data_IF_229226287805
#
_entry.id   IF_229226287805
#
_cell.length_a   1.000
_cell.length_b   1.000
_cell.length_c   1.000
_cell.angle_alpha   90.00
_cell.angle_beta   90.00
_cell.angle_gamma   90.00
#
_symmetry.space_group_name_H-M   'P 1'
#
loop_
_entity.id
_entity.type
_entity.pdbx_description
1 polymer ?
#
# COMPACT_ATOMS: atom_id res chain seq x y z
N UNK A 1 42.57 -18.41 -29.55
CA UNK A 1 42.48 -19.57 -28.47
C UNK A 1 41.44 -20.48 -28.01
N UNK A 2 40.91 -21.12 -28.20
CA UNK A 2 39.38 -22.01 -28.08
C UNK A 2 39.17 -22.08 -26.69
N UNK A 3 37.90 -21.58 -25.96
CA UNK A 3 37.91 -22.04 -24.55
C UNK A 3 37.47 -23.58 -24.31
N UNK A 4 37.65 -24.06 -23.69
CA UNK A 4 37.51 -25.65 -22.97
C UNK A 4 36.28 -26.11 -22.48
N UNK A 5 35.40 -26.41 -23.70
CA UNK A 5 34.00 -26.74 -23.45
C UNK A 5 33.74 -27.46 -21.95
N UNK A 6 34.98 -28.75 -21.70
CA UNK A 6 34.26 -29.45 -20.39
C UNK A 6 34.00 -28.43 -19.12
N UNK A 7 35.17 -27.33 -19.20
CA UNK A 7 34.99 -26.18 -18.18
C UNK A 7 33.58 -25.58 -18.08
N UNK A 8 32.56 -25.92 -18.94
CA UNK A 8 31.57 -24.34 -19.10
C UNK A 8 30.31 -25.11 -17.96
N UNK A 9 30.08 -26.66 -17.69
CA UNK A 9 29.23 -27.28 -16.60
C UNK A 9 29.69 -26.48 -15.37
N UNK A 10 30.46 -25.86 -14.83
CA UNK A 10 31.59 -26.27 -13.44
C UNK A 10 31.29 -24.75 -13.51
N UNK A 11 31.80 -23.84 -14.48
CA UNK A 11 31.98 -22.44 -14.23
C UNK A 11 30.60 -21.36 -14.76
N UNK A 12 29.18 -22.53 -14.83
CA UNK A 12 28.04 -21.65 -15.85
C UNK A 12 27.36 -20.28 -14.47
N UNK A 13 27.40 -21.05 -13.25
CA UNK A 13 27.11 -20.44 -12.04
C UNK A 13 27.40 -19.00 -11.47
N UNK A 14 29.03 -19.28 -11.55
CA UNK A 14 29.95 -18.28 -11.46
C UNK A 14 29.90 -16.97 -12.54
N UNK A 15 29.49 -17.31 -13.90
CA UNK A 15 29.48 -16.63 -14.60
C UNK A 15 28.10 -15.81 -15.00
N UNK A 16 26.98 -16.30 -14.77
CA UNK A 16 26.15 -15.96 -14.64
C UNK A 16 26.20 -14.71 -13.09
N UNK A 17 26.43 -15.07 -12.12
CA UNK A 17 26.85 -14.34 -10.97
C UNK A 17 27.11 -13.01 -11.37
N UNK A 18 28.73 -12.96 -12.07
CA UNK A 18 29.50 -12.11 -12.51
C UNK A 18 28.61 -11.11 -13.66
N UNK A 19 27.90 -11.92 -14.72
CA UNK A 19 27.46 -11.13 -15.68
C UNK A 19 26.30 -9.93 -15.06
N UNK A 20 25.36 -10.44 -13.55
CA UNK A 20 24.64 -9.98 -13.13
C UNK A 20 25.37 -8.82 -12.67
N UNK A 21 26.69 -8.90 -11.80
CA UNK A 21 26.99 -7.62 -11.48
C UNK A 21 27.82 -6.61 -12.56
N UNK A 22 28.04 -7.39 -13.11
CA UNK A 22 28.35 -6.25 -14.81
C UNK A 22 27.58 -6.00 -15.00
N UNK A 23 26.40 -6.48 -15.34
CA UNK A 23 25.70 -5.87 -15.64
C UNK A 23 24.73 -4.53 -15.05
N UNK A 24 24.80 -4.99 -14.05
CA UNK A 24 23.74 -3.58 -12.82
C UNK A 24 25.02 -2.77 -12.48
N UNK A 25 26.73 -2.59 -12.71
CA UNK A 25 27.21 -1.75 -12.66
C UNK A 25 27.28 -0.76 -13.66
N UNK A 26 27.32 -1.82 -14.98
CA UNK A 26 27.45 -1.05 -16.15
C UNK A 26 25.84 -0.11 -16.45
N UNK A 27 24.66 -0.91 -16.01
CA UNK A 27 23.44 0.15 -16.35
C UNK A 27 23.72 1.41 -15.38
N UNK A 28 23.79 1.34 -13.75
CA UNK A 28 24.03 2.04 -12.83
C UNK A 28 25.15 3.14 -13.40
N UNK A 29 26.36 3.07 -13.98
CA UNK A 29 26.97 4.11 -14.42
C UNK A 29 26.56 4.57 -15.91
N UNK A 30 25.76 4.15 -16.79
CA UNK A 30 25.02 4.62 -17.92
C UNK A 30 23.84 5.46 -17.55
N UNK A 31 23.30 5.29 -16.26
CA UNK A 31 22.11 6.06 -16.04
C UNK A 31 22.48 7.45 -15.35
N UNK A 32 24.13 7.13 -14.58
CA UNK A 32 24.38 8.02 -13.99
C UNK A 32 24.66 8.96 -14.91
N UNK A 33 25.55 8.78 -15.99
CA UNK A 33 25.97 10.27 -16.90
C UNK A 33 24.70 10.64 -17.62
N UNK A 34 23.76 9.35 -18.06
CA UNK A 34 22.72 10.25 -18.83
C UNK A 34 21.99 11.26 -18.02
N UNK A 35 21.81 10.99 -16.61
CA UNK A 35 21.01 11.61 -15.57
C UNK A 35 22.32 13.39 -15.54
N UNK A 36 23.40 13.09 -15.99
CA UNK A 36 24.45 14.53 -15.93
C UNK A 36 24.29 15.38 -17.16
N UNK A 37 24.10 14.52 -18.34
CA UNK A 37 24.09 14.94 -19.79
C UNK A 37 23.03 14.76 -20.49
N UNK A 38 21.71 14.54 -19.80
CA UNK A 38 19.94 14.78 -20.27
C UNK A 38 19.82 14.14 -21.24
N UNK A 39 20.90 12.36 -21.54
CA UNK A 39 20.34 12.02 -22.74
C UNK A 39 19.10 10.75 -22.28
N UNK A 40 18.56 9.62 -23.67
CA UNK A 40 18.34 8.94 -22.61
C UNK A 40 19.15 7.05 -22.66
N UNK A 41 18.80 6.17 -22.07
CA UNK A 41 19.60 5.13 -22.33
C UNK A 41 18.59 3.70 -22.10
N UNK A 42 19.02 3.17 -23.54
CA UNK A 42 18.04 1.67 -23.36
C UNK A 42 18.98 0.93 -22.89
N UNK A 43 18.59 0.13 -21.75
CA UNK A 43 18.75 -0.82 -21.20
C UNK A 43 19.18 -2.44 -22.05
N UNK A 44 18.56 -2.64 -22.96
CA UNK A 44 18.21 -3.40 -23.91
C UNK A 44 19.25 -3.79 -25.00
N UNK A 45 19.87 -2.68 -24.87
CA UNK A 45 20.52 -2.29 -26.35
C UNK A 45 22.17 -2.38 -25.38
N UNK A 46 22.23 -2.14 -24.15
CA UNK A 46 23.40 -2.33 -22.86
C UNK A 46 23.43 -3.53 -22.80
N UNK A 47 22.52 -4.19 -22.67
CA UNK A 47 22.44 -5.58 -22.92
C UNK A 47 23.13 -6.38 -23.71
N UNK A 48 23.01 -6.11 -24.78
CA UNK A 48 23.17 -6.98 -26.06
C UNK A 48 24.60 -6.60 -26.31
N UNK A 49 25.24 -5.21 -25.91
CA UNK A 49 26.38 -5.02 -26.31
C UNK A 49 27.47 -5.07 -25.44
N UNK A 50 27.04 -5.18 -24.53
CA UNK A 50 27.80 -5.76 -23.15
C UNK A 50 27.90 -7.81 -23.22
N UNK A 51 26.93 -8.40 -23.56
CA UNK A 51 26.71 -9.58 -24.03
C UNK A 51 28.17 -9.82 -25.06
N UNK A 52 27.67 -9.34 -26.22
CA UNK A 52 28.53 -9.46 -27.51
C UNK A 52 30.21 -9.15 -27.11
N UNK A 53 30.14 -7.68 -26.39
CA UNK A 53 31.56 -7.55 -25.93
C UNK A 53 32.05 -8.50 -25.20
N UNK A 54 31.47 -9.37 -24.20
CA UNK A 54 32.02 -11.08 -23.68
C UNK A 54 32.46 -11.96 -24.34
N UNK A 55 31.22 -12.21 -25.14
CA UNK A 55 31.73 -13.12 -26.43
C UNK A 55 32.85 -12.88 -26.74
N UNK A 56 32.81 -11.88 -27.23
CA UNK A 56 34.25 -11.53 -28.65
C UNK A 56 35.53 -12.25 -27.80
N UNK A 57 35.16 -11.30 -26.13
CA UNK A 57 36.80 -11.15 -25.14
C UNK A 57 37.15 -13.01 -25.08
N UNK A 58 35.74 -13.64 -24.65
CA UNK A 58 35.83 -15.06 -24.65
C UNK A 58 37.19 -16.13 -25.74
N UNK A 59 37.20 -15.35 -26.78
CA UNK A 59 38.34 -15.82 -27.60
C UNK A 59 39.58 -15.29 -27.25
N UNK A 60 39.57 -14.35 -26.48
CA UNK A 60 41.12 -14.00 -25.86
C UNK A 60 41.84 -14.50 -24.68
N UNK A 61 42.84 -14.19 -24.33
CA UNK A 61 43.12 -14.75 -23.11
C UNK A 61 42.84 -13.63 -21.73
N UNK A 62 41.28 -12.85 -21.67
CA UNK A 62 41.35 -11.66 -20.96
C UNK A 62 39.99 -12.37 -19.64
N UNK A 63 40.27 -11.64 -19.03
CA UNK A 63 39.23 -11.80 -17.74
C UNK A 63 37.85 -11.22 -18.19
N UNK A 64 37.04 -11.65 -17.70
CA UNK A 64 35.78 -10.78 -17.78
C UNK A 64 35.72 -9.53 -17.17
N UNK A 65 35.33 -8.63 -18.13
CA UNK A 65 35.30 -6.91 -17.97
C UNK A 65 34.03 -6.32 -17.76
N UNK A 66 34.00 -5.22 -17.15
CA UNK A 66 32.89 -4.09 -16.62
C UNK A 66 33.46 -2.87 -16.95
N UNK A 67 32.29 -1.50 -17.30
CA UNK A 67 32.38 -0.44 -17.15
C UNK A 67 33.74 -0.67 -16.00
N UNK A 68 34.63 1.05 -16.55
CA UNK A 68 34.77 1.52 -15.23
C UNK A 68 34.65 2.58 -15.24
N UNK A 69 34.09 2.80 -13.80
CA UNK A 69 33.36 4.21 -12.94
C UNK A 69 34.55 5.58 -12.90
N UNK A 70 35.18 5.06 -12.28
CA UNK A 70 36.73 5.82 -12.39
C UNK A 70 37.21 6.87 -13.66
N UNK A 71 37.62 5.68 -14.79
CA UNK A 71 38.17 5.98 -15.62
C UNK A 71 36.79 6.93 -16.89
N UNK A 72 35.72 6.63 -16.79
CA UNK A 72 34.99 7.14 -17.49
C UNK A 72 34.28 8.78 -16.92
N UNK A 73 34.25 8.25 -15.67
CA UNK A 73 33.97 9.77 -15.04
C UNK A 73 35.43 10.99 -15.50
N UNK A 74 36.61 10.79 -15.71
CA UNK A 74 37.83 11.19 -15.68
C UNK A 74 37.72 11.84 -17.34
N UNK A 75 37.00 11.35 -18.19
CA UNK A 75 36.95 10.92 -19.72
C UNK A 75 35.81 12.14 -20.19
N UNK A 76 34.88 11.95 -19.21
CA UNK A 76 33.46 13.00 -19.14
C UNK A 76 33.96 14.05 -18.66
N UNK A 77 34.36 14.27 -17.58
CA UNK A 77 34.88 15.34 -17.69
C UNK A 77 36.03 15.97 -18.06
N UNK A 78 36.97 15.61 -18.91
CA UNK A 78 37.61 16.01 -19.82
C UNK A 78 37.34 16.60 -21.08
N UNK A 79 35.89 16.46 -21.23
CA UNK A 79 34.75 16.88 -22.44
C UNK A 79 34.65 15.86 -23.28
N UNK A 80 34.81 14.35 -23.17
CA UNK A 80 34.59 13.30 -24.45
C UNK A 80 33.36 13.61 -24.78
N UNK A 81 32.93 13.47 -25.69
CA UNK A 81 31.40 13.70 -26.41
C UNK A 81 31.02 12.09 -27.57
N UNK A 82 32.07 11.51 -28.27
CA UNK A 82 31.59 10.54 -28.97
C UNK A 82 32.80 9.44 -28.17
N UNK A 83 32.52 7.92 -28.41
CA UNK A 83 32.81 6.66 -28.17
C UNK A 83 34.08 6.48 -29.44
N UNK A 84 34.26 7.11 -29.85
CA UNK A 84 35.97 7.37 -30.40
C UNK A 84 37.04 7.25 -29.52
N UNK A 85 36.87 8.20 -28.41
CA UNK A 85 37.86 8.52 -27.67
C UNK A 85 38.54 7.11 -26.77
N UNK A 86 37.41 5.96 -27.25
CA UNK A 86 38.15 4.71 -26.44
C UNK A 86 38.94 3.89 -27.57
N UNK A 87 38.73 3.97 -28.58
CA UNK A 87 39.20 3.61 -29.78
C UNK A 87 40.81 4.22 -30.01
N UNK A 88 40.37 5.64 -29.50
CA UNK A 88 42.09 5.79 -29.34
C UNK A 88 43.05 5.80 -27.81
N UNK A 89 42.40 4.98 -27.05
CA UNK A 89 42.85 4.86 -25.97
C UNK A 89 43.29 3.53 -25.88
N UNK A 90 42.17 2.42 -26.71
CA UNK A 90 42.76 1.44 -27.05
C UNK A 90 44.34 1.02 -27.99
N UNK A 91 44.29 1.84 -28.93
CA UNK A 91 45.56 2.04 -29.50
C UNK A 91 46.55 2.20 -29.24
N UNK A 92 46.60 3.71 -27.91
CA UNK A 92 47.46 3.99 -27.63
C UNK A 92 48.00 3.13 -26.54
N UNK A 93 46.85 2.17 -25.51
CA UNK A 93 47.30 0.90 -24.42
C UNK A 93 48.40 0.13 -25.70
N UNK A 94 47.52 -0.40 -26.59
CA UNK A 94 48.33 -1.52 -27.19
C UNK A 94 50.23 -0.89 -27.79
N UNK A 95 50.21 -0.05 -28.22
CA UNK A 95 51.52 1.06 -27.92
C UNK A 95 52.24 0.64 -27.58
N UNK A 96 51.59 1.51 -26.35
CA UNK A 96 52.45 1.30 -24.69
C UNK A 96 52.99 -0.35 -24.01
N UNK A 97 51.66 -1.12 -24.48
CA UNK A 97 52.57 -2.43 -24.19
C UNK A 97 53.32 -3.00 -24.69
N UNK A 98 53.53 -2.68 -25.95
CA UNK A 98 54.46 -3.35 -27.21
C UNK A 98 55.60 -2.68 -27.52
N UNK A 99 56.01 -1.62 -26.66
CA UNK A 99 57.15 -0.69 -26.77
C UNK A 99 57.68 -0.45 -25.55
N UNK A 100 56.95 -0.11 -24.38
CA UNK A 100 57.26 0.37 -23.07
C UNK A 100 57.28 -0.52 -21.95
N UNK A 101 56.90 -2.41 -22.44
CA UNK A 101 56.64 -3.21 -21.53
C UNK A 101 57.95 -3.24 -21.29
N UNK A 102 59.40 -3.63 -21.26
CA UNK A 102 60.48 -3.68 -21.00
C UNK A 102 60.50 -2.69 -19.49
N UNK A 103 60.17 -0.94 -19.78
CA UNK A 103 60.65 0.12 -18.89
C UNK A 103 59.64 -0.38 -17.73
N UNK A 104 58.19 -0.73 -17.85
CA UNK A 104 57.27 -0.71 -16.95
C UNK A 104 57.81 -2.38 -15.84
N UNK A 105 58.50 -3.54 -16.48
CA UNK A 105 59.07 -4.45 -15.54
C UNK A 105 59.39 -4.19 -14.30
N UNK A 106 60.27 -3.13 -14.25
CA UNK A 106 61.20 -3.20 -12.73
C UNK A 106 60.05 -2.52 -11.66
N UNK A 107 58.58 -2.27 -12.20
CA UNK A 107 57.85 -1.32 -11.19
C UNK A 107 57.52 -2.25 -9.70
N UNK A 108 58.00 -2.05 -9.07
CA UNK A 108 57.45 -2.17 -7.78
C UNK A 108 55.99 -2.49 -7.35
N UNK A 109 55.67 -3.58 -6.94
CA UNK A 109 54.50 -3.81 -6.01
C UNK A 109 53.76 -2.84 -5.26
N UNK A 110 54.42 -2.34 -4.67
CA UNK A 110 54.21 -1.17 -3.83
C UNK A 110 53.47 0.14 -4.19
N UNK A 111 54.01 0.54 -5.08
CA UNK A 111 53.45 1.67 -5.93
C UNK A 111 52.39 0.95 -6.75
N UNK A 112 51.83 0.30 -7.40
CA UNK A 112 50.83 -0.65 -7.57
C UNK A 112 49.93 -0.70 -6.77
N UNK A 113 49.96 -1.21 -5.58
CA UNK A 113 49.48 -1.20 -4.36
C UNK A 113 48.47 0.09 -4.25
N UNK A 114 49.42 1.47 -3.84
CA UNK A 114 49.38 2.92 -3.73
C UNK A 114 47.80 3.24 -4.67
N UNK A 115 48.52 2.84 -5.73
CA UNK A 115 47.46 3.38 -6.94
C UNK A 115 46.18 2.98 -6.72
N UNK A 116 45.87 1.46 -5.82
CA UNK A 116 44.36 0.55 -5.97
C UNK A 116 43.86 1.31 -4.64
N UNK A 117 45.26 1.70 -3.47
CA UNK A 117 44.29 2.69 -2.26
C UNK A 117 43.71 3.88 -2.42
N UNK A 118 44.50 4.26 -3.20
CA UNK A 118 43.75 6.27 -3.82
C UNK A 118 42.67 5.82 -4.79
N UNK A 119 42.26 4.72 -5.71
CA UNK A 119 41.28 4.29 -6.20
C UNK A 119 40.31 4.00 -5.76
N UNK A 120 39.84 3.44 -4.83
CA UNK A 120 38.99 2.81 -3.83
C UNK A 120 38.54 3.94 -2.60
N UNK A 121 39.63 4.98 -2.56
CA UNK A 121 39.39 6.23 -1.60
C UNK A 121 37.95 6.69 -1.74
N UNK A 122 37.14 6.71 -3.38
CA UNK A 122 36.10 7.42 -3.54
C UNK A 122 34.81 6.44 -3.31
N UNK A 123 34.97 4.87 -3.03
CA UNK A 123 34.19 4.10 -2.32
C UNK A 123 34.29 3.74 -1.08
N UNK A 124 35.11 3.99 -0.09
CA UNK A 124 34.99 4.22 1.15
C UNK A 124 34.77 5.43 1.82
N UNK A 125 34.57 6.44 1.27
CA UNK A 125 34.11 8.09 1.29
C UNK A 125 32.07 7.49 1.30
N UNK A 126 31.54 6.65 1.01
CA UNK A 126 30.32 6.11 0.89
C UNK A 126 30.01 5.72 2.14
N UNK A 127 30.62 4.98 3.41
CA UNK A 127 30.48 4.72 4.48
C UNK A 127 29.99 5.88 5.47
N UNK A 128 30.51 6.99 4.97
CA UNK A 128 29.83 8.37 5.63
C UNK A 128 28.32 8.72 5.77
N UNK A 129 27.56 8.24 4.41
CA UNK A 129 26.25 8.17 4.22
C UNK A 129 25.46 7.31 5.32
N UNK A 130 25.95 5.98 5.99
CA UNK A 130 24.98 5.33 6.52
C UNK A 130 24.32 5.68 8.14
N UNK A 131 25.06 6.48 8.98
CA UNK A 131 24.11 7.24 9.86
C UNK A 131 23.26 8.21 9.35
N UNK A 132 22.89 8.82 8.42
CA UNK A 132 21.73 9.10 7.65
C UNK A 132 20.90 7.80 7.15
N UNK A 133 21.44 6.92 6.31
CA UNK A 133 20.44 5.54 5.77
C UNK A 133 19.62 4.92 6.98
N UNK A 134 20.62 4.70 8.43
CA UNK A 134 19.85 4.82 9.81
C UNK A 134 18.67 5.28 9.71
N UNK A 135 18.38 6.58 10.22
CA UNK A 135 17.64 7.77 10.50
C UNK A 135 16.76 7.54 9.60
N UNK A 136 16.85 7.00 8.42
CA UNK A 136 15.73 7.10 7.18
C UNK A 136 14.95 5.45 6.99
N UNK A 137 15.66 4.97 7.03
CA UNK A 137 15.51 3.28 6.78
C UNK A 137 16.24 2.28 7.66
N UNK A 138 15.61 1.78 8.62
CA UNK A 138 16.73 0.46 9.23
C UNK A 138 16.54 -0.55 8.70
N UNK A 139 15.72 -0.52 7.79
CA UNK A 139 15.57 -2.60 7.02
C UNK A 139 16.95 -1.59 5.39
N UNK A 140 16.99 -0.75 5.30
CA UNK A 140 17.40 -0.37 4.26
C UNK A 140 18.84 -0.72 4.76
N UNK A 141 19.15 -0.16 5.72
CA UNK A 141 20.62 -0.22 6.53
C UNK A 141 20.64 -1.89 7.11
N UNK A 142 19.55 -2.21 7.45
CA UNK A 142 20.22 -4.14 7.74
C UNK A 142 20.40 -4.58 6.13
N UNK A 143 19.69 -4.07 5.15
CA UNK A 143 20.55 -4.89 3.74
C UNK A 143 21.99 -4.81 3.65
N UNK A 144 22.09 -3.36 4.67
CA UNK A 144 23.59 -3.09 3.66
C UNK A 144 24.33 -3.26 4.49
N UNK A 145 24.46 -4.03 6.04
CA UNK A 145 25.11 -4.42 6.94
C UNK A 145 25.33 -6.16 6.61
N UNK A 146 24.15 -6.26 6.05
CA UNK A 146 24.15 -8.02 5.75
C UNK A 146 24.64 -8.25 4.64
N UNK A 147 24.74 -7.42 3.35
CA UNK A 147 25.72 -7.29 2.43
C UNK A 147 27.24 -7.49 2.71
N UNK A 148 27.66 -6.43 3.34
CA UNK A 148 28.82 -5.64 3.82
C UNK A 148 29.78 -7.21 4.94
N UNK A 149 28.85 -7.29 5.90
CA UNK A 149 29.46 -8.87 6.74
C UNK A 149 29.66 -10.24 5.87
N UNK A 150 28.60 -10.49 4.94
CA UNK A 150 28.53 -11.67 4.21
C UNK A 150 29.60 -11.59 3.04
N UNK A 151 29.63 -10.30 2.45
CA UNK A 151 30.67 -10.51 1.38
C UNK A 151 32.33 -10.63 2.32
N UNK A 152 32.45 -10.11 3.15
CA UNK A 152 33.63 -9.61 3.51
C UNK A 152 34.24 -11.39 4.50
N UNK A 153 32.99 -12.13 5.62
CA UNK A 153 33.19 -13.05 6.07
C UNK A 153 32.91 -14.39 5.46
N UNK A 154 32.48 -14.26 4.47
CA UNK A 154 32.44 -15.89 3.09
C UNK A 154 32.89 -15.62 2.09
N UNK A 155 32.11 -15.21 0.90
CA UNK A 155 32.64 -14.84 -0.18
C UNK A 155 32.28 -13.72 -0.54
N UNK A 156 32.55 -13.15 -1.78
CA UNK A 156 31.89 -12.45 -2.67
C UNK A 156 30.62 -12.39 -3.42
N UNK A 157 30.70 -14.01 -3.79
CA UNK A 157 29.65 -14.24 -4.83
C UNK A 157 28.48 -15.00 -3.64
N UNK A 158 28.69 -15.45 -2.48
CA UNK A 158 27.86 -16.33 -1.84
C UNK A 158 27.47 -14.78 -0.67
N UNK A 159 28.39 -13.78 -0.63
CA UNK A 159 27.73 -12.58 0.22
C UNK A 159 26.48 -11.78 -0.64
N UNK A 160 26.90 -12.00 -2.21
CA UNK A 160 25.72 -11.21 -2.96
C UNK A 160 24.34 -12.11 -2.82
N UNK A 161 24.49 -13.18 -3.37
CA UNK A 161 23.31 -13.83 -3.10
C UNK A 161 22.69 -13.97 -2.07
N UNK A 162 23.37 -14.07 -0.44
CA UNK A 162 22.81 -13.75 0.45
C UNK A 162 22.09 -12.07 0.66
N UNK A 163 22.93 -11.29 0.41
CA UNK A 163 22.28 -9.99 0.42
C UNK A 163 21.10 -9.78 -0.77
N UNK A 164 20.99 -10.46 -1.51
CA UNK A 164 19.93 -10.15 -2.83
C UNK A 164 18.58 -10.93 -2.02
N UNK A 165 18.73 -12.47 -1.26
CA UNK A 165 17.94 -13.10 -1.13
C UNK A 165 17.30 -12.26 0.53
N UNK A 166 18.25 -11.60 0.93
CA UNK A 166 17.65 -10.94 1.92
C UNK A 166 16.93 -9.35 2.11
N UNK A 167 17.32 -8.83 0.83
CA UNK A 167 16.57 -7.97 0.31
C UNK A 167 15.23 -8.00 -0.41
N UNK A 168 15.08 -9.59 -0.88
CA UNK A 168 13.51 -10.00 -1.17
C UNK A 168 13.06 -10.67 -0.08
N UNK A 169 13.20 -10.85 0.77
CA UNK A 169 12.94 -11.42 1.83
C UNK A 169 12.54 -9.90 3.01
N UNK A 170 13.26 -8.98 2.96
CA UNK A 170 12.60 -7.62 3.93
C UNK A 170 11.73 -7.00 2.91
N UNK A 171 11.84 -6.89 1.81
CA UNK A 171 10.58 -6.37 0.84
C UNK A 171 9.76 -7.33 1.08
N UNK A 172 9.43 -8.52 1.00
CA UNK A 172 8.15 -9.24 1.26
C UNK A 172 7.38 -8.81 2.63
N UNK A 173 8.36 -8.76 4.14
CA UNK A 173 8.04 -8.58 4.87
C UNK A 173 7.17 -7.51 5.26
N UNK A 174 7.78 -6.45 4.41
CA UNK A 174 7.25 -4.78 3.95
C UNK A 174 6.04 -4.79 4.24
N UNK A 175 5.98 -6.13 2.76
CA UNK A 175 4.17 -5.94 2.06
C UNK A 175 3.21 -6.24 3.11
N UNK A 176 3.94 -7.26 3.70
CA UNK A 176 2.70 -7.87 4.37
C UNK A 176 2.47 -7.39 5.49
N UNK A 177 3.08 -6.21 6.15
CA UNK A 177 2.77 -5.17 7.23
C UNK A 177 2.34 -4.00 6.88
N UNK A 178 1.17 -3.69 6.57
CA UNK A 178 0.45 -2.35 5.83
C UNK A 178 0.05 -1.55 6.88
N UNK A 179 0.12 -0.37 6.75
CA UNK A 179 -1.16 0.63 7.30
C UNK A 179 -2.33 0.14 7.04
N UNK A 180 -2.98 0.64 7.76
CA UNK A 180 -4.81 0.75 7.69
C UNK A 180 -4.47 1.79 8.63
N UNK A 181 -6.03 2.63 8.11
CA UNK A 181 -6.55 3.73 8.62
C UNK A 181 -7.81 3.87 8.49
N UNK A 182 -8.25 3.99 10.03
CA UNK A 182 -9.61 4.71 9.93
C UNK A 182 -10.37 6.20 8.91
N UNK A 183 -11.46 6.48 8.37
CA UNK A 183 -11.01 7.68 7.80
C UNK A 183 -12.28 8.27 8.50
N UNK A 184 -12.40 9.82 8.47
CA UNK A 184 -13.41 10.65 8.85
C UNK A 184 -13.55 11.72 8.01
N UNK A 185 -14.67 12.47 7.94
CA UNK A 185 -14.82 13.17 7.09
C UNK A 185 -14.51 14.68 7.92
N UNK A 186 -14.09 15.41 6.69
CA UNK A 186 -13.44 16.36 7.41
C UNK A 186 -14.57 17.65 7.02
N UNK A 187 -14.69 18.69 7.98
CA UNK A 187 -15.84 19.17 7.96
C UNK A 187 -16.09 20.43 7.25
N UNK A 188 -17.63 20.19 6.59
CA UNK A 188 -17.88 21.20 5.55
C UNK A 188 -17.35 21.13 4.12
N UNK A 189 -16.75 19.74 4.10
CA UNK A 189 -16.12 19.48 2.81
C UNK A 189 -16.38 17.77 2.46
N UNK A 190 -16.56 17.36 1.28
CA UNK A 190 -16.89 15.97 0.84
C UNK A 190 -15.50 15.29 1.06
N UNK A 191 -14.35 15.77 1.38
CA UNK A 191 -13.32 14.91 1.64
C UNK A 191 -13.06 13.86 2.84
N UNK A 192 -12.45 12.21 2.83
CA UNK A 192 -12.57 11.69 3.59
C UNK A 192 -11.06 11.06 3.94
N UNK A 193 -10.48 11.72 5.40
CA UNK A 193 -9.19 11.59 5.54
C UNK A 193 -8.76 11.21 7.19
N UNK A 194 -7.56 10.50 7.29
CA UNK A 194 -7.01 9.55 8.26
C UNK A 194 -7.29 10.86 9.28
N UNK A 195 -7.94 10.12 10.94
CA UNK A 195 -8.45 10.84 12.05
C UNK A 195 -7.02 11.06 12.94
N UNK A 196 -5.90 10.49 12.59
CA UNK A 196 -4.64 10.70 13.21
C UNK A 196 -4.17 12.05 12.87
N UNK A 197 -4.20 12.32 11.60
CA UNK A 197 -3.76 13.73 10.92
C UNK A 197 -4.33 15.24 10.81
N UNK A 198 -5.72 14.74 11.08
CA UNK A 198 -6.35 16.18 10.83
C UNK A 198 -7.35 16.34 11.75
N UNK A 199 -7.36 17.81 12.51
CA UNK A 199 -7.89 18.06 13.77
C UNK A 199 -9.49 18.43 13.79
N UNK A 200 -10.20 18.86 12.13
CA UNK A 200 -11.05 19.17 12.56
C UNK A 200 -11.91 17.94 11.69
N UNK A 201 -12.33 17.19 11.99
CA UNK A 201 -12.99 16.06 11.83
C UNK A 201 -14.29 15.66 12.51
N UNK A 202 -14.97 14.76 11.42
CA UNK A 202 -16.60 14.68 11.82
C UNK A 202 -17.08 13.23 11.73
N UNK A 203 -17.75 12.38 12.51
CA UNK A 203 -18.11 11.11 12.28
C UNK A 203 -19.64 11.37 11.90
N UNK A 204 -19.90 10.01 11.41
CA UNK A 204 -21.34 9.93 11.05
C UNK A 204 -21.72 8.81 11.50
N UNK A 205 -22.70 9.08 12.57
CA UNK A 205 -23.55 7.46 13.09
C UNK A 205 -23.89 6.58 12.66
N UNK A 206 -22.95 5.58 13.25
CA UNK A 206 -23.30 3.99 12.99
C UNK A 206 -22.71 3.94 11.29
N UNK A 207 -21.72 4.57 10.86
CA UNK A 207 -20.99 4.41 10.12
C UNK A 207 -19.37 4.27 10.17
N UNK A 208 -18.83 3.24 9.58
CA UNK A 208 -17.14 3.42 9.49
C UNK A 208 -16.64 3.51 8.39
N UNK A 209 -16.03 3.89 7.89
CA UNK A 209 -15.01 3.76 6.62
C UNK A 209 -13.20 3.59 7.03
N UNK A 210 -13.02 2.38 6.55
CA UNK A 210 -11.69 1.80 6.40
C UNK A 210 -11.22 1.21 5.31
N UNK A 211 -9.97 2.24 5.57
CA UNK A 211 -8.98 2.05 4.11
C UNK A 211 -7.80 1.38 4.87
N UNK A 212 -7.06 0.16 3.58
CA UNK A 212 -5.83 -0.60 3.83
C UNK A 212 -4.95 -0.32 2.60
N UNK A 213 -3.76 0.39 3.04
CA UNK A 213 -2.94 0.94 1.86
C UNK A 213 -1.99 -0.14 1.92
N UNK A 214 -2.52 -1.27 1.12
CA UNK A 214 -1.92 -1.91 0.45
C UNK A 214 -2.82 -3.29 -0.48
N UNK A 215 -1.98 -3.63 -1.32
CA UNK A 215 -2.94 -4.90 -1.94
C UNK A 215 -3.02 -5.76 -1.11
N UNK A 216 -4.04 -6.25 -1.54
CA UNK A 216 -4.79 -7.51 -0.86
C UNK A 216 -4.82 -8.51 -1.32
N UNK A 217 -3.63 -9.62 -0.92
CA UNK A 217 -3.13 -10.60 -1.04
C UNK A 217 -3.64 -11.89 -0.14
N UNK A 218 -2.84 -13.13 -0.25
CA UNK A 218 -2.85 -14.06 0.40
C UNK A 218 -1.66 -14.28 1.60
N UNK A 219 -0.95 -13.56 1.13
CA UNK A 219 -0.35 -13.08 2.47
C UNK A 219 -0.41 -12.02 3.32
N UNK A 220 -1.42 -10.93 3.28
CA UNK A 220 -1.96 -10.19 3.99
C UNK A 220 -3.05 -10.09 4.66
N UNK A 221 -4.29 -11.20 3.73
CA UNK A 221 -5.18 -11.08 4.11
C UNK A 221 -6.14 -11.70 5.16
N UNK A 222 -5.42 -12.65 5.78
CA UNK A 222 -5.40 -12.89 7.30
C UNK A 222 -5.18 -11.45 8.59
N UNK A 223 -4.58 -10.56 8.33
CA UNK A 223 -4.44 -9.21 8.75
C UNK A 223 -5.36 -8.55 8.54
N UNK A 224 -6.24 -8.37 7.49
CA UNK A 224 -7.24 -7.54 6.61
C UNK A 224 -8.73 -8.46 7.86
N UNK A 225 -9.08 -9.39 7.57
CA UNK A 225 -9.86 -10.09 8.74
C UNK A 225 -9.84 -9.65 9.64
N UNK A 226 -8.96 -9.76 10.61
CA UNK A 226 -8.51 -9.26 11.57
C UNK A 226 -8.79 -8.20 12.13
N UNK A 227 -8.30 -7.16 11.30
CA UNK A 227 -8.56 -5.93 11.59
C UNK A 227 -9.99 -5.47 11.81
N UNK A 228 -10.98 -6.17 10.49
CA UNK A 228 -12.39 -5.78 10.36
C UNK A 228 -13.18 -6.97 11.34
N UNK A 229 -12.67 -7.63 11.45
CA UNK A 229 -13.40 -8.48 13.30
C UNK A 229 -13.17 -7.37 14.31
N UNK A 230 -12.28 -7.07 14.64
CA UNK A 230 -11.64 -6.09 15.75
C UNK A 230 -12.32 -4.67 15.45
N UNK A 231 -12.90 -4.27 14.24
CA UNK A 231 -13.24 -2.96 14.31
C UNK A 231 -15.39 -2.96 14.71
N UNK A 232 -15.72 -4.29 13.86
CA UNK A 232 -16.72 -4.97 14.05
C UNK A 232 -17.03 -5.49 16.07
N UNK A 233 -16.41 -5.81 16.60
CA UNK A 233 -16.40 -6.31 18.08
C UNK A 233 -16.48 -4.79 18.87
N UNK A 234 -15.31 -3.89 18.51
CA UNK A 234 -15.43 -2.77 19.22
C UNK A 234 -16.14 -1.68 18.58
N UNK A 235 -16.88 -1.58 17.68
CA UNK A 235 -18.11 -0.62 16.99
C UNK A 235 -17.95 0.61 17.64
N UNK A 236 -18.12 0.41 19.19
CA UNK A 236 -18.55 1.70 19.63
C UNK A 236 -17.85 2.47 20.40
N UNK A 237 -16.13 1.82 20.26
CA UNK A 237 -15.10 2.18 21.18
C UNK A 237 -14.16 2.87 19.60
N UNK A 238 -14.21 2.62 17.98
CA UNK A 238 -14.17 3.21 17.31
C UNK A 238 -14.65 4.14 16.48
N UNK A 239 -15.57 4.83 17.20
CA UNK A 239 -16.22 6.33 17.40
C UNK A 239 -15.39 7.19 17.93
N UNK A 240 -14.58 7.08 18.76
CA UNK A 240 -14.33 7.67 20.04
C UNK A 240 -12.46 7.56 19.77
N UNK A 241 -11.86 6.81 19.26
CA UNK A 241 -10.25 7.11 18.81
C UNK A 241 -9.95 6.39 17.51
N UNK A 242 -9.40 7.52 16.56
CA UNK A 242 -8.69 7.49 15.52
C UNK A 242 -7.29 6.17 16.29
N UNK A 243 -7.03 6.08 17.81
CA UNK A 243 -6.24 5.42 18.11
C UNK A 243 -7.03 4.45 18.68
N UNK A 244 -6.98 3.09 17.90
CA UNK A 244 -6.65 1.31 18.73
C UNK A 244 -5.48 1.75 19.19
N UNK A 245 -5.93 1.40 20.51
CA UNK A 245 -4.37 1.38 21.50
C UNK A 245 -3.49 0.33 21.20
N UNK A 246 -2.46 1.05 20.92
CA UNK A 246 -1.88 -0.19 20.89
C UNK A 246 -1.10 -1.07 22.00
N UNK A 247 -1.88 -0.64 23.11
CA UNK A 247 -1.45 -1.26 24.81
C UNK A 247 -2.15 -2.80 24.67
N UNK A 248 -3.34 -2.84 23.86
CA UNK A 248 -4.27 -4.03 23.78
C UNK A 248 -3.18 -5.48 23.45
N UNK A 249 -1.90 -4.83 23.09
CA UNK A 249 -1.07 -6.54 22.62
C UNK A 249 0.08 -6.44 23.64
N UNK A 250 0.28 -5.80 24.98
CA UNK A 250 1.02 -6.57 26.16
C UNK A 250 0.27 -6.02 27.07
N UNK A 251 -0.36 -6.90 28.06
CA UNK A 251 -0.30 -6.93 29.44
C UNK A 251 -1.75 -5.84 29.82
N UNK A 252 -2.36 -7.16 31.02
CA UNK A 252 -3.30 -6.81 31.66
C UNK A 252 -3.48 -5.35 33.05
N UNK A 253 -4.49 -4.75 32.98
CA UNK A 253 -5.20 -4.33 33.82
C UNK A 253 -5.19 -2.84 34.15
N UNK A 254 -6.79 -2.35 34.60
CA UNK A 254 -7.33 -1.22 35.27
C UNK A 254 -7.33 0.15 34.56
N UNK A 255 -8.45 0.49 34.12
CA UNK A 255 -9.52 0.72 34.64
C UNK A 255 -10.79 1.44 34.60
N UNK A 256 -11.89 1.38 35.65
CA UNK A 256 -13.49 1.57 34.89
C UNK A 256 -13.52 3.41 34.61
N UNK A 257 -14.30 3.55 33.47
CA UNK A 257 -15.35 4.84 33.38
C UNK A 257 -15.87 4.60 32.93
N UNK A 258 -17.42 4.26 33.60
CA UNK A 258 -18.71 4.09 33.17
C UNK A 258 -19.19 5.45 32.60
N UNK A 259 -19.46 5.72 31.41
CA UNK A 259 -20.78 6.69 31.40
C UNK A 259 -21.98 6.20 30.58
N UNK A 260 -22.68 5.96 31.28
CA UNK A 260 -24.08 5.69 31.12
C UNK A 260 -24.96 6.94 29.97
N UNK A 261 -25.47 6.18 29.13
CA UNK A 261 -26.91 7.00 28.59
C UNK A 261 -27.41 5.53 27.57
N UNK A 262 -28.40 5.81 27.68
CA UNK A 262 -28.96 4.56 27.28
C UNK A 262 -30.05 5.35 25.68
N UNK A 263 -29.91 4.45 25.17
CA UNK A 263 -31.51 3.72 23.91
C UNK A 263 -30.94 2.84 23.12
N UNK A 264 -31.52 1.93 23.54
CA UNK A 264 -31.65 0.44 22.55
C UNK A 264 -32.87 0.33 22.04
N UNK A 265 -32.13 0.61 20.68
CA UNK A 265 -32.69 -0.23 19.37
C UNK A 265 -31.55 -0.50 18.54
N UNK A 266 -31.29 -1.61 17.95
CA UNK A 266 -30.33 -2.07 17.47
C UNK A 266 -29.95 -1.32 16.03
N UNK A 267 -29.21 0.12 16.19
CA UNK A 267 -28.81 0.72 14.98
C UNK A 267 -28.05 -0.28 13.63
N UNK A 268 -28.56 -0.32 12.57
CA UNK A 268 -27.83 -0.89 11.72
C UNK A 268 -26.91 -0.08 11.19
N UNK A 269 -25.98 -0.94 11.17
CA UNK A 269 -24.14 -0.58 10.99
C UNK A 269 -24.02 -0.69 10.02
N UNK A 270 -22.70 -0.09 9.30
CA UNK A 270 -22.49 0.73 8.07
C UNK A 270 -20.75 0.46 7.99
N UNK A 271 -20.43 -0.62 7.39
CA UNK A 271 -18.74 -0.24 6.86
C UNK A 271 -18.16 -0.46 5.68
N UNK A 272 -17.78 1.10 5.49
CA UNK A 272 -17.24 1.14 4.04
C UNK A 272 -15.69 0.95 3.75
N UNK A 273 -15.42 -0.45 3.31
CA UNK A 273 -13.74 -0.65 2.97
C UNK A 273 -13.73 0.59 1.54
N UNK A 274 -12.40 1.31 1.75
CA UNK A 274 -11.99 2.25 0.50
C UNK A 274 -10.81 0.99 -0.23
N UNK A 275 -11.24 0.53 -1.11
CA UNK A 275 -10.64 -0.08 -2.39
C UNK A 275 -9.43 0.57 -2.52
N UNK A 276 -8.91 1.94 -2.77
CA UNK A 276 -8.33 2.84 -3.15
C UNK A 276 -6.98 2.96 -3.20
N UNK A 277 -6.65 1.98 -1.84
CA UNK A 277 -5.25 1.72 -1.15
C UNK A 277 -4.88 0.19 -2.00
N UNK A 278 -6.18 -0.71 -2.55
CA UNK A 278 -5.61 -1.86 -3.44
C UNK A 278 -5.29 -1.74 -4.77
N UNK A 279 -3.84 -1.64 -4.48
CA UNK A 279 -3.54 -1.99 -5.88
C UNK A 279 -3.41 -3.11 -7.18
N UNK A 280 -3.46 -3.93 -6.14
CA UNK A 280 -3.88 -5.17 -6.53
C UNK A 280 -4.51 -6.54 -5.85
N UNK A 281 -5.13 -7.05 -6.43
CA UNK A 281 -5.83 -7.84 -5.48
C UNK A 281 -5.51 -9.58 -5.93
N UNK A 282 -5.25 -10.53 -5.03
CA UNK A 282 -5.29 -12.04 -5.69
C UNK A 282 -6.80 -12.46 -5.68
N UNK A 283 -7.05 -14.04 -5.95
CA UNK A 283 -8.32 -14.31 -5.75
C UNK A 283 -8.48 -14.84 -4.68
N UNK A 284 -7.85 -14.92 -3.35
CA UNK A 284 -7.67 -15.55 -1.65
C UNK A 284 -7.95 -13.62 -1.44
N UNK A 285 -7.71 -12.35 -1.79
CA UNK A 285 -8.22 -11.27 -1.42
C UNK A 285 -9.35 -11.27 -1.82
N UNK A 286 -10.04 -11.61 -2.99
CA UNK A 286 -11.33 -11.98 -3.31
C UNK A 286 -12.40 -12.26 -2.55
N UNK A 287 -11.71 -13.88 -2.24
CA UNK A 287 -12.51 -15.08 -1.48
C UNK A 287 -12.77 -14.24 -0.16
N UNK A 288 -11.65 -13.96 0.45
CA UNK A 288 -11.59 -13.08 1.80
C UNK A 288 -13.04 -11.84 1.92
N UNK A 289 -13.17 -11.02 1.41
CA UNK A 289 -13.72 -10.02 0.95
C UNK A 289 -15.26 -10.68 0.66
N UNK A 290 -15.71 -11.91 0.50
CA UNK A 290 -16.87 -12.54 -0.06
C UNK A 290 -17.11 -12.85 1.43
N UNK A 291 -16.03 -13.77 1.94
CA UNK A 291 -16.44 -14.40 3.32
C UNK A 291 -16.58 -13.16 4.40
N UNK A 292 -15.98 -12.06 4.28
CA UNK A 292 -16.32 -10.41 5.12
C UNK A 292 -17.32 -10.21 5.20
N UNK A 293 -17.94 -10.22 3.71
CA UNK A 293 -19.31 -9.46 3.55
C UNK A 293 -20.35 -10.35 4.09
N UNK A 294 -20.29 -11.51 3.94
CA UNK A 294 -21.05 -12.38 4.47
C UNK A 294 -21.45 -12.59 6.05
N UNK A 295 -20.06 -13.03 6.83
CA UNK A 295 -19.68 -12.58 8.12
C UNK A 295 -20.20 -10.77 8.53
N UNK A 296 -19.93 -9.83 8.33
CA UNK A 296 -20.64 -8.79 8.81
C UNK A 296 -22.02 -8.62 8.43
N UNK A 297 -22.43 -9.02 7.54
CA UNK A 297 -24.04 -9.09 7.28
C UNK A 297 -24.68 -9.67 8.59
N UNK A 298 -23.83 -11.13 8.79
CA UNK A 298 -25.07 -11.75 10.26
C UNK A 298 -24.81 -11.39 11.07
N UNK A 299 -23.73 -10.06 11.45
CA UNK A 299 -23.57 -9.24 12.24
C UNK A 299 -24.33 -7.71 12.81
N UNK A 300 -25.52 -7.95 11.65
CA UNK A 300 -25.99 -6.64 10.98
C UNK A 300 -25.07 -5.59 11.01
N UNK A 301 -23.99 -5.52 10.02
CA UNK A 301 -23.04 -4.61 9.80
C UNK A 301 -23.48 -4.73 7.89
N UNK A 302 -24.09 -3.61 7.54
CA UNK A 302 -23.53 -3.74 5.97
C UNK A 302 -22.49 -3.26 5.57
N UNK A 303 -21.90 -4.42 4.47
CA UNK A 303 -20.86 -3.74 4.13
C UNK A 303 -20.83 -3.40 2.41
N UNK A 304 -19.61 -1.95 2.29
CA UNK A 304 -19.73 -1.34 0.95
C UNK A 304 -18.51 -0.88 0.62
N UNK A 305 -18.28 -1.37 -0.76
CA UNK A 305 -16.90 -0.96 -1.16
C UNK A 305 -16.81 0.28 -2.29
N UNK A 306 -15.56 0.98 -1.77
CA UNK A 306 -15.51 2.66 -2.56
C UNK A 306 -14.53 2.46 -3.40
N UNK A 307 -14.03 2.94 -4.47
CA UNK A 307 -13.27 3.96 -4.80
C UNK A 307 -12.24 2.22 -5.53
N UNK A 308 -12.49 1.86 -5.72
CA UNK A 308 -11.66 0.60 -6.41
C UNK A 308 -11.39 0.23 -7.87
N UNK A 309 -10.37 0.46 -8.04
CA UNK A 309 -9.30 0.56 -9.05
C UNK A 309 -9.95 -0.12 -10.40
N UNK A 310 -9.87 0.35 -11.92
CA UNK A 310 -10.97 -0.41 -12.80
C UNK A 310 -9.77 -1.96 -12.76
N UNK A 311 -8.70 -2.48 -12.77
CA UNK A 311 -8.05 -3.86 -13.04
C UNK A 311 -8.79 -4.43 -11.83
N UNK A 312 -8.73 -3.82 -10.37
CA UNK A 312 -9.37 -4.54 -9.43
C UNK A 312 -10.90 -4.86 -9.83
N UNK A 313 -11.71 -4.29 -10.33
CA UNK A 313 -13.07 -4.56 -11.06
C UNK A 313 -13.12 -5.27 -11.69
N UNK A 314 -12.49 -5.42 -13.28
CA UNK A 314 -12.30 -7.07 -13.72
C UNK A 314 -11.29 -8.13 -12.89
N UNK A 315 -10.80 -8.16 -11.73
CA UNK A 315 -10.59 -8.91 -10.97
C UNK A 315 -11.89 -9.36 -10.52
N UNK A 316 -12.43 -8.13 -9.56
CA UNK A 316 -14.03 -8.82 -9.09
C UNK A 316 -15.07 -9.30 -10.22
N UNK A 317 -14.83 -8.98 -11.32
CA UNK A 317 -15.78 -9.77 -12.08
C UNK A 317 -15.38 -11.12 -12.61
N UNK A 318 -14.40 -11.36 -12.70
CA UNK A 318 -13.59 -12.72 -13.04
C UNK A 318 -13.55 -13.66 -12.03
N UNK A 319 -13.26 -13.26 -10.74
CA UNK A 319 -13.82 -14.18 -9.42
C UNK A 319 -15.07 -14.31 -9.41
N UNK A 320 -15.75 -13.66 -9.36
CA UNK A 320 -17.44 -14.12 -9.75
C UNK A 320 -17.73 -13.48 -7.99
N UNK A 321 -17.17 -12.08 -7.54
CA UNK A 321 -17.50 -11.22 -6.30
C UNK A 321 -19.13 -10.30 -6.83
N UNK A 322 -19.33 -10.13 -7.97
CA UNK A 322 -20.37 -9.53 -7.92
C UNK A 322 -21.66 -10.37 -8.06
N UNK A 323 -21.56 -11.78 -8.16
CA UNK A 323 -22.45 -12.91 -8.19
C UNK A 323 -22.62 -13.19 -6.25
N UNK A 324 -21.57 -12.84 -5.48
CA UNK A 324 -21.71 -12.82 -4.41
C UNK A 324 -22.60 -11.76 -3.11
N UNK A 325 -21.53 -9.99 -3.81
CA UNK A 325 -22.02 -8.65 -3.23
C UNK A 325 -22.84 -8.27 -4.49
N UNK A 326 -23.96 -8.10 -4.33
CA UNK A 326 -24.83 -7.18 -5.08
C UNK A 326 -23.84 -5.87 -5.56
N UNK A 327 -23.74 -5.79 -7.18
CA UNK A 327 -23.31 -4.73 -7.49
C UNK A 327 -24.01 -3.42 -6.85
N UNK A 328 -25.10 -2.77 -6.39
CA UNK A 328 -25.26 -1.99 -5.77
C UNK A 328 -24.66 -1.80 -4.01
N UNK A 329 -23.72 -2.45 -3.78
CA UNK A 329 -22.17 -2.19 -2.49
C UNK A 329 -21.20 -1.71 -3.40
N UNK A 330 -21.18 -1.48 -4.52
CA UNK A 330 -20.20 -1.01 -4.98
C UNK A 330 -20.40 0.64 -5.66
N UNK A 331 -19.40 1.88 -5.16
CA UNK A 331 -19.50 3.16 -5.04
C UNK A 331 -17.77 3.58 -5.72
N UNK A 332 -18.37 4.44 -6.56
CA UNK A 332 -17.08 5.30 -7.50
C UNK A 332 -16.58 5.78 -6.01
N UNK A 333 -16.98 6.85 -5.45
CA UNK A 333 -16.50 7.11 -4.08
C UNK A 333 -16.53 6.91 -3.14
N UNK A 334 -16.05 7.15 -2.02
CA UNK A 334 -16.58 6.82 -0.64
C UNK A 334 -17.65 8.03 -0.24
N UNK A 335 -17.03 8.96 -0.63
CA UNK A 335 -18.54 10.29 -0.39
C UNK A 335 -20.07 9.07 -0.50
N UNK A 336 -20.17 8.96 -2.18
CA UNK A 336 -21.53 8.46 -2.47
C UNK A 336 -21.85 6.99 -1.65
N UNK A 337 -20.39 6.71 -1.37
CA UNK A 337 -21.17 4.90 -0.25
C UNK A 337 -21.55 5.76 1.02
N UNK A 338 -21.11 6.67 1.56
CA UNK A 338 -21.64 7.24 3.06
C UNK A 338 -22.83 8.14 2.69
N UNK A 339 -22.96 9.08 1.68
CA UNK A 339 -24.47 9.31 1.54
C UNK A 339 -25.59 8.46 1.53
N UNK A 340 -25.20 7.41 0.49
CA UNK A 340 -26.26 6.15 0.34
C UNK A 340 -26.56 5.88 1.74
N UNK A 341 -25.92 5.56 2.22
CA UNK A 341 -25.77 4.83 3.39
C UNK A 341 -26.63 5.59 4.98
N UNK A 342 -26.20 7.22 4.86
CA UNK A 342 -27.41 7.62 5.65
C UNK A 342 -28.48 8.18 4.91
N UNK A 343 -28.88 8.22 3.90
CA UNK A 343 -29.96 7.50 2.88
C UNK A 343 -30.30 6.42 3.83
N UNK A 344 -30.19 5.28 3.53
CA UNK A 344 -31.16 4.46 4.11
C UNK A 344 -31.64 4.31 5.91
N UNK A 345 -30.14 4.89 6.39
CA UNK A 345 -31.04 4.80 8.01
C UNK A 345 -31.58 6.12 8.19
N UNK A 346 -32.07 7.22 6.95
CA UNK A 346 -33.01 8.30 7.37
C UNK A 346 -34.36 7.80 6.70
N UNK A 347 -34.54 6.91 5.69
CA UNK A 347 -35.41 5.83 5.68
C UNK A 347 -35.79 5.00 6.28
N UNK A 348 -35.48 4.26 7.16
CA UNK A 348 -35.59 3.17 8.01
C UNK A 348 -36.19 4.00 8.98
N UNK A 349 -35.72 5.18 9.58
CA UNK A 349 -36.20 5.71 10.62
C UNK A 349 -37.45 6.52 10.55
N UNK A 350 -37.62 6.36 9.35
CA UNK A 350 -39.13 7.21 8.63
C UNK A 350 -40.19 5.97 8.45
N UNK A 351 -39.90 5.10 8.58
CA UNK A 351 -40.13 3.64 8.35
C UNK A 351 -41.04 2.81 9.91
N UNK A 352 -40.05 2.84 10.73
CA UNK A 352 -39.86 3.03 12.13
C UNK A 352 -41.07 3.95 12.88
N UNK A 353 -41.42 5.00 12.36
CA UNK A 353 -42.05 6.18 13.08
C UNK A 353 -43.44 6.19 12.17
N UNK A 354 -43.24 5.61 10.95
CA UNK A 354 -44.67 5.25 10.24
C UNK A 354 -45.37 4.40 10.83
N UNK A 355 -44.61 3.06 11.66
CA UNK A 355 -45.42 2.22 12.26
C UNK A 355 -45.76 2.38 13.22
N UNK A 356 -45.30 3.10 14.18
CA UNK A 356 -45.22 3.41 15.46
C UNK A 356 -46.75 4.32 15.77
N UNK A 357 -46.94 5.53 14.39
CA UNK A 357 -48.03 6.37 14.70
C UNK A 357 -49.07 5.54 14.38
N UNK A 358 -49.40 4.05 13.15
CA UNK A 358 -50.56 3.13 13.48
C UNK A 358 -50.42 2.73 14.03
N UNK A 359 -49.73 2.53 15.82
CA UNK A 359 -50.32 1.59 16.43
C UNK A 359 -50.74 2.44 17.26
N UNK A 360 -50.78 3.88 17.27
CA UNK A 360 -51.72 4.82 18.67
C UNK A 360 -52.68 4.99 17.94
N UNK A 361 -53.31 4.67 16.61
CA UNK A 361 -54.00 5.23 15.98
C UNK A 361 -54.91 4.14 15.96
N UNK A 362 -54.57 2.58 15.96
CA UNK A 362 -54.94 1.18 16.14
C UNK A 362 -56.10 0.98 17.31
N UNK A 363 -55.35 1.45 18.67
CA UNK A 363 -55.38 1.88 20.28
C UNK A 363 -56.75 2.74 20.93
N UNK A 364 -56.94 3.44 19.87
CA UNK A 364 -57.80 4.56 20.29
C UNK A 364 -59.61 4.38 19.94
N UNK A 365 -59.89 3.45 19.93
CA UNK A 365 -61.26 2.90 20.03
C UNK A 365 -61.91 2.26 21.17
N UNK A 366 -62.40 1.99 21.92
CA UNK A 366 -63.57 1.58 22.83
C UNK A 366 -63.76 2.23 24.61
N UNK A 367 -63.83 3.56 24.65
CA UNK A 367 -64.68 3.79 26.31
C UNK A 367 -65.87 5.23 25.95
N UNK A 368 -66.92 3.99 25.58
CA UNK A 368 -68.13 5.26 25.83
C UNK A 368 -68.62 4.15 26.94
N UNK A 369 -68.02 5.38 28.01
CA UNK A 369 -68.71 4.94 29.56
C UNK A 369 -70.17 5.55 30.07
N UNK A 370 -70.73 4.65 29.91
CA UNK A 370 -72.03 5.10 30.43
C UNK A 370 -72.73 5.77 32.11
N UNK A 371 -72.82 6.90 32.05
CA UNK A 371 -72.95 7.40 33.26
C UNK A 371 -74.48 7.86 33.84
N UNK A 372 -75.28 7.36 35.09
CA UNK A 372 -76.31 7.27 35.32
C UNK A 372 -76.42 7.83 36.47
N UNK A 373 -77.16 9.35 36.42
CA UNK A 373 -77.85 10.36 37.58
C UNK A 373 -78.39 11.59 37.54
N UNK A 374 -79.30 12.12 37.61
CA UNK A 374 -80.27 12.35 38.37
C UNK A 374 -81.58 12.74 37.85
N UNK A 375 -82.51 12.95 38.88
CA UNK A 375 -84.19 12.90 38.43
C UNK A 375 -84.30 14.44 38.86
N UNK A 376 -85.05 15.21 37.93
CA UNK A 376 -86.42 15.41 38.80
C UNK A 376 -87.31 16.76 37.63
N UNK A 377 -88.40 16.24 37.53
CA UNK A 377 -89.57 16.94 36.76
C UNK A 377 -90.66 17.76 37.47
N UNK A 378 -91.08 18.27 37.16
CA UNK A 378 -92.20 18.90 35.77
C UNK A 378 -92.25 20.14 35.48
N UNK A 379 -91.99 20.76 34.83
CA UNK A 379 -93.62 21.54 33.76
C UNK A 379 -93.13 22.11 32.60
N UNK A 380 -94.19 21.92 31.38
CA UNK A 380 -94.81 22.44 30.04
C UNK A 380 -95.42 23.69 30.05
N UNK A 381 -95.55 24.48 28.84
CA UNK A 381 -94.71 24.30 27.80
C UNK A 381 -94.57 25.48 26.87
N UNK A 382 -93.77 25.13 25.49
CA UNK A 382 -94.71 26.05 24.35
C UNK A 382 -93.69 27.24 23.93
N UNK A 383 -94.00 26.89 22.57
CA UNK A 383 -93.72 28.48 21.59
C UNK A 383 -92.37 28.23 21.31
N UNK A 384 -91.95 28.04 19.61
CA UNK A 384 -91.87 28.52 18.46
C UNK A 384 -91.31 29.52 17.71
N UNK A 385 -91.21 28.95 16.49
CA UNK A 385 -90.32 29.82 15.34
C UNK A 385 -88.82 29.67 15.26
N UNK A 386 -88.38 29.48 14.20
CA UNK A 386 -88.31 29.77 12.89
C UNK A 386 -86.92 30.33 12.51
N UNK A 387 -86.56 30.56 11.28
CA UNK A 387 -85.81 31.16 10.41
C UNK A 387 -84.34 31.78 10.86
N UNK A 388 -83.26 31.40 10.01
CA UNK A 388 -82.93 31.34 8.47
C UNK A 388 -81.57 31.39 8.12
N UNK A 389 -80.74 30.58 7.68
CA UNK A 389 -80.53 30.69 6.17
C UNK A 389 -78.83 31.50 6.46
N UNK A 390 -78.30 31.26 5.21
CA UNK A 390 -76.84 31.75 4.56
C UNK A 390 -75.75 31.50 5.14
N UNK A 391 -75.02 30.66 4.40
CA UNK A 391 -74.37 30.11 3.28
C UNK A 391 -73.24 31.10 2.65
N UNK A 392 -72.27 30.84 1.77
CA UNK A 392 -71.77 31.63 0.89
C UNK A 392 -70.59 31.99 1.25
N UNK A 393 -69.10 31.68 0.84
CA UNK A 393 -68.69 31.61 -0.52
C UNK A 393 -66.96 30.55 -0.16
#
# INVERSE_FOLDING_TARGET
MFPQVELFSSLILDAISISIVVMAIHVSLSKMLAKKYHYEVNTNQEFYAMGFTSVISGFFPVFPHSSSLSRTIVSANAGTKTQLCAIFSSIFIFVVVQFSGSWLQPLPMCVLGSIIVVALLGMFQKFTQLPRLWRLSKIDFSIWVVAFVATIGIDVMQGLAIAIAFALFTTVIREQWPRWHILANISGTNDFRDVERYRHIYFFNSVCVLRFDSPLLFTNVERFRKIVDRLANDWNNVRCCGKIDKRHLIGEQNEKHETTSDSSHPTKRYLIIDCSGFAYVDVMGVNSLKEIYEEMRERNIKVSFAAAKAPVRELFEASGLYAAVAKTNFYPTIYDAVSYAQLEQSTSHMDEIALDENSYENNAVDTTDETIRTSDTPNTPEKSDKSDARQSV
#
